data_IF_802132478698
#
_entry.id   IF_802132478698
#
_cell.length_a   1.000
_cell.length_b   1.000
_cell.length_c   1.000
_cell.angle_alpha   90.00
_cell.angle_beta   90.00
_cell.angle_gamma   90.00
#
_symmetry.space_group_name_H-M   'P 1'
#
loop_
_entity.id
_entity.type
_entity.pdbx_description
1 polymer ?
#
# COMPACT_ATOMS: atom_id res chain seq x y z
N UNK A 1 -14.81 33.91 4.78
CA UNK A 1 -16.17 32.84 4.74
C UNK A 1 -15.39 31.80 4.52
N UNK A 2 -15.38 30.81 5.58
CA UNK A 2 -14.97 29.26 5.22
C UNK A 2 -15.93 28.48 4.67
N UNK A 3 -16.30 27.90 3.78
CA UNK A 3 -16.48 27.02 2.98
C UNK A 3 -16.76 25.91 3.55
N UNK A 4 -17.76 25.21 4.12
CA UNK A 4 -17.49 23.65 4.43
C UNK A 4 -17.71 22.60 3.63
N UNK A 5 -16.97 21.93 3.67
CA UNK A 5 -16.99 20.70 2.90
C UNK A 5 -18.36 19.62 3.49
N UNK A 6 -19.12 19.91 2.41
CA UNK A 6 -20.13 18.73 2.84
C UNK A 6 -20.36 17.71 2.44
N UNK A 7 -20.37 16.89 3.60
CA UNK A 7 -20.10 15.21 3.98
C UNK A 7 -22.10 15.07 3.07
N UNK A 8 -21.79 14.76 2.19
CA UNK A 8 -22.65 14.01 1.03
C UNK A 8 -22.23 13.53 -0.15
N UNK A 9 -22.07 12.66 -0.28
CA UNK A 9 -22.12 11.37 -0.83
C UNK A 9 -22.32 9.85 -0.74
N UNK A 10 -23.06 9.59 -0.42
CA UNK A 10 -23.41 7.90 -0.12
C UNK A 10 -23.15 7.29 -1.32
N UNK A 11 -22.49 6.12 -1.20
CA UNK A 11 -22.59 5.04 -1.98
C UNK A 11 -23.07 4.49 -3.32
N UNK A 12 -22.65 5.06 -4.16
CA UNK A 12 -22.18 4.49 -5.18
C UNK A 12 -21.40 3.60 -5.32
N UNK A 13 -21.72 2.26 -5.00
CA UNK A 13 -21.09 0.93 -4.81
C UNK A 13 -20.73 0.36 -6.09
N UNK A 14 -19.17 0.80 -5.99
CA UNK A 14 -18.76 0.06 -7.75
C UNK A 14 -19.08 -1.00 -7.42
N UNK A 15 -18.87 -1.54 -8.92
CA UNK A 15 -19.15 -3.60 -8.71
C UNK A 15 -17.42 -3.64 -9.04
N UNK A 16 -17.08 -4.17 -7.79
CA UNK A 16 -15.77 -5.22 -7.67
C UNK A 16 -15.77 -6.15 -8.32
N UNK A 17 -14.96 -5.91 -9.63
CA UNK A 17 -14.42 -7.40 -10.33
C UNK A 17 -14.28 -8.36 -8.92
N UNK A 18 -14.45 -9.86 -9.29
CA UNK A 18 -14.54 -10.94 -9.31
C UNK A 18 -12.49 -11.17 -8.70
N UNK A 19 -12.16 -10.79 -9.76
CA UNK A 19 -10.20 -10.25 -9.83
C UNK A 19 -9.45 -9.65 -8.68
N UNK A 20 -10.36 -8.42 -8.71
CA UNK A 20 -10.01 -7.21 -8.17
C UNK A 20 -10.08 -7.99 -6.86
N UNK A 21 -11.76 -8.35 -5.95
CA UNK A 21 -11.67 -8.63 -4.69
C UNK A 21 -10.11 -9.95 -4.44
N UNK A 22 -10.78 -11.15 -4.96
CA UNK A 22 -9.34 -12.38 -5.27
C UNK A 22 -7.71 -11.82 -5.16
N UNK A 23 -7.83 -10.68 -5.58
CA UNK A 23 -6.69 -10.28 -5.32
C UNK A 23 -6.00 -9.80 -3.99
N UNK A 24 -7.47 -8.66 -3.62
CA UNK A 24 -6.95 -7.89 -2.06
C UNK A 24 -7.45 -8.50 -1.78
N UNK A 25 -7.79 -9.90 -1.09
CA UNK A 25 -7.92 -11.06 -0.36
C UNK A 25 -6.28 -11.13 0.35
N UNK A 26 -5.50 -11.46 -1.33
CA UNK A 26 -3.92 -12.15 -0.63
C UNK A 26 -2.99 -10.79 0.01
N UNK A 27 -3.62 -9.52 0.20
CA UNK A 27 -2.46 -8.74 0.27
C UNK A 27 -2.80 -8.59 2.02
N UNK A 28 -1.27 -8.04 2.31
CA UNK A 28 -1.40 -8.28 3.76
C UNK A 28 -1.68 -6.89 4.45
N UNK A 29 -2.60 -6.98 5.44
CA UNK A 29 -3.43 -6.12 6.00
C UNK A 29 -2.65 -5.83 7.12
N UNK A 30 -1.83 -4.73 8.01
CA UNK A 30 -1.92 -4.30 9.30
C UNK A 30 -2.99 -3.23 9.91
N UNK A 31 -2.52 -4.03 10.79
CA UNK A 31 -3.89 -3.47 11.98
C UNK A 31 -3.17 -2.89 13.12
N UNK A 32 -3.81 -1.66 13.50
CA UNK A 32 -3.06 -0.69 15.15
C UNK A 32 -4.37 -0.78 15.40
N UNK A 33 -4.42 -1.56 16.80
CA UNK A 33 -4.96 -0.69 17.47
C UNK A 33 -4.89 0.43 18.69
N UNK A 34 -5.66 1.40 18.27
CA UNK A 34 -5.66 3.25 18.78
C UNK A 34 -6.47 3.18 19.95
N UNK A 35 -6.45 2.51 21.33
CA UNK A 35 -6.78 2.45 22.43
C UNK A 35 -8.16 2.69 22.35
N UNK A 36 -8.76 3.71 22.66
CA UNK A 36 -10.40 4.02 22.64
C UNK A 36 -10.77 4.48 21.13
N UNK A 37 -10.28 4.58 20.70
CA UNK A 37 -10.61 5.09 19.19
C UNK A 37 -10.83 4.20 18.25
N UNK A 38 -10.84 3.19 18.45
CA UNK A 38 -11.14 1.84 17.34
C UNK A 38 -9.58 1.61 16.91
N UNK A 39 -9.41 0.86 15.61
CA UNK A 39 -8.80 0.32 14.93
C UNK A 39 -8.12 1.36 13.48
N UNK A 40 -6.95 1.22 13.19
CA UNK A 40 -6.78 1.60 11.99
C UNK A 40 -5.83 0.38 11.27
N UNK A 41 -6.56 0.46 9.99
CA UNK A 41 -5.86 -0.87 9.14
C UNK A 41 -4.83 -0.06 7.76
N UNK A 42 -4.00 -0.62 7.34
CA UNK A 42 -3.38 -0.14 5.72
C UNK A 42 -2.95 -1.30 5.60
N UNK A 43 -2.53 -1.25 4.33
CA UNK A 43 -1.53 -2.84 3.32
C UNK A 43 -0.41 -2.11 3.27
N UNK A 44 0.50 -3.55 3.46
CA UNK A 44 2.08 -3.34 3.07
C UNK A 44 2.22 -2.81 1.70
N UNK A 45 1.26 -3.51 0.72
CA UNK A 45 1.11 -3.63 -0.60
C UNK A 45 1.00 -2.45 -1.52
N UNK A 46 -0.49 -1.75 -0.61
CA UNK A 46 -1.03 -0.34 -0.75
C UNK A 46 -0.99 0.48 0.34
N UNK A 47 0.34 0.99 0.77
CA UNK A 47 0.04 1.74 1.88
C UNK A 47 -0.59 3.09 1.77
N UNK A 48 -1.00 3.53 0.73
CA UNK A 48 -2.17 4.69 0.95
C UNK A 48 -3.47 4.36 0.65
N UNK A 49 -3.77 3.00 0.76
CA UNK A 49 -4.85 2.57 1.57
C UNK A 49 -5.32 2.40 2.66
N UNK A 50 -6.55 3.50 3.45
CA UNK A 50 -6.72 2.73 4.95
C UNK A 50 -7.58 2.73 4.89
N UNK A 51 -8.29 1.93 6.23
CA UNK A 51 -9.35 1.96 6.92
C UNK A 51 -9.46 2.04 8.03
N UNK A 52 -10.38 2.79 8.86
CA UNK A 52 -10.44 3.08 10.46
C UNK A 52 -12.18 2.30 10.69
N UNK A 53 -12.13 1.64 11.65
CA UNK A 53 -13.28 1.30 12.21
C UNK A 53 -13.24 1.55 13.70
N UNK A 54 -14.69 1.26 14.71
CA UNK A 54 -15.15 0.84 15.96
C UNK A 54 -13.96 -0.72 17.06
N UNK A 55 -14.42 -1.47 15.71
CA UNK A 55 -13.87 -3.04 16.05
C UNK A 55 -12.97 -3.27 14.89
N UNK A 56 -12.38 -4.57 15.18
CA UNK A 56 -11.06 -4.80 14.19
C UNK A 56 -11.44 -6.00 13.19
N UNK A 57 -13.05 -6.57 13.60
CA UNK A 57 -13.54 -6.67 12.37
C UNK A 57 -14.26 -6.43 10.77
N UNK A 58 -14.49 -4.80 11.62
CA UNK A 58 -15.12 -4.33 10.71
C UNK A 58 -14.14 -3.74 9.74
N UNK A 59 -12.91 -3.11 10.79
CA UNK A 59 -11.73 -2.57 10.12
C UNK A 59 -11.54 -3.48 9.33
N UNK A 60 -11.48 -4.86 9.06
CA UNK A 60 -10.80 -5.73 8.19
C UNK A 60 -11.72 -5.76 6.69
N UNK A 61 -13.30 -5.59 7.10
CA UNK A 61 -13.84 -5.51 6.31
C UNK A 61 -13.89 -4.43 5.29
N UNK A 62 -13.63 -3.31 6.03
CA UNK A 62 -13.31 -2.06 4.88
C UNK A 62 -12.18 -1.76 4.14
N UNK A 63 -10.94 -2.56 4.84
CA UNK A 63 -9.55 -2.01 4.32
C UNK A 63 -10.05 -3.40 3.08
N UNK A 64 -10.43 -4.68 2.95
CA UNK A 64 -10.49 -5.13 2.19
C UNK A 64 -11.14 -4.73 0.91
N UNK A 65 -12.66 -4.45 1.48
CA UNK A 65 -13.54 -3.54 0.32
C UNK A 65 -12.61 -2.39 -1.02
N UNK A 66 -12.10 -1.58 0.58
CA UNK A 66 -11.41 -0.22 -0.16
C UNK A 66 -10.18 -0.86 -1.37
N UNK A 67 -9.00 -1.78 -0.91
CA UNK A 67 -7.87 -2.00 -1.35
C UNK A 67 -9.29 -3.09 -2.87
N UNK A 68 -9.82 -4.13 -2.64
CA UNK A 68 -10.25 -4.38 -3.67
C UNK A 68 -11.06 -3.05 -4.84
N UNK A 69 -11.41 -1.78 -4.09
CA UNK A 69 -12.11 -0.92 -4.84
C UNK A 69 -10.85 -0.42 -5.71
N UNK A 70 -9.99 0.06 -4.98
CA UNK A 70 -8.85 0.75 -5.70
C UNK A 70 -8.12 -0.20 -6.82
N UNK A 71 -7.91 -1.52 -6.29
CA UNK A 71 -7.39 -2.40 -7.81
C UNK A 71 -8.44 -2.29 -8.26
N UNK A 72 -9.98 -2.60 -8.47
CA UNK A 72 -10.50 -2.48 -9.80
C UNK A 72 -10.41 -1.15 -11.11
N UNK A 73 -10.29 0.23 -9.91
CA UNK A 73 -9.93 0.85 -10.68
C UNK A 73 -8.79 1.37 -11.36
N UNK A 74 -7.16 0.57 -10.93
CA UNK A 74 -6.23 0.28 -11.99
C UNK A 74 -6.47 -0.53 -12.86
N UNK A 75 -7.02 -1.73 -12.74
CA UNK A 75 -7.41 -2.29 -14.02
C UNK A 75 -8.57 -2.15 -14.95
N UNK A 76 -9.34 -1.00 -14.64
CA UNK A 76 -10.18 -0.33 -15.58
C UNK A 76 -9.72 0.32 -16.11
N UNK A 77 -8.18 1.44 -15.50
CA UNK A 77 -7.47 2.41 -15.90
C UNK A 77 -5.94 1.78 -16.48
N UNK A 78 -6.09 0.31 -17.08
CA UNK A 78 -5.31 -0.48 -17.39
C UNK A 78 -3.60 0.08 -16.69
N UNK A 79 -3.65 0.14 -15.61
CA UNK A 79 -2.32 -0.05 -14.62
C UNK A 79 -2.76 -1.10 -14.07
N UNK A 80 -1.35 -1.86 -14.10
CA UNK A 80 -1.10 -3.35 -12.95
C UNK A 80 -1.20 -2.82 -11.66
N UNK A 81 -1.95 -3.88 -10.74
CA UNK A 81 -1.81 -3.33 -9.08
C UNK A 81 -0.38 -4.23 -8.71
N UNK A 82 0.00 -3.80 -7.55
CA UNK A 82 0.91 -4.41 -6.91
C UNK A 82 1.05 -5.90 -6.30
N UNK A 83 1.75 -6.75 -7.30
CA UNK A 83 1.80 -8.52 -6.13
C UNK A 83 1.77 -8.41 -5.15
N UNK A 84 0.97 -9.32 -4.69
CA UNK A 84 0.78 -10.33 -3.26
C UNK A 84 1.73 -9.59 -2.39
N UNK A 85 2.33 -9.26 -1.29
CA UNK A 85 3.54 -9.26 -0.65
C UNK A 85 3.73 -11.35 0.00
N UNK A 86 2.46 -11.73 -0.27
CA UNK A 86 2.39 -13.28 -0.10
C UNK A 86 2.64 -14.29 -1.10
N UNK A 87 3.02 -13.80 -2.29
CA UNK A 87 3.23 -14.15 -3.54
C UNK A 87 4.78 -14.47 -4.11
N UNK A 88 5.44 -14.43 -2.60
CA UNK A 88 6.70 -14.95 -2.64
C UNK A 88 7.87 -14.12 -3.39
N UNK A 89 7.42 -13.11 -4.10
CA UNK A 89 8.26 -12.69 -4.91
C UNK A 89 9.81 -11.62 -3.93
N UNK A 90 9.64 -12.27 -2.73
CA UNK A 90 10.42 -11.80 -1.99
C UNK A 90 10.92 -12.82 -1.07
N UNK A 91 12.01 -13.70 -1.09
CA UNK A 91 12.20 -14.74 -0.45
C UNK A 91 13.55 -14.44 0.37
N UNK A 92 14.55 -13.27 0.00
CA UNK A 92 15.61 -13.38 1.01
C UNK A 92 16.07 -11.54 1.48
N UNK A 93 16.35 -11.22 2.50
CA UNK A 93 16.59 -10.43 3.12
C UNK A 93 18.27 -10.06 3.15
N UNK A 94 18.87 -8.88 2.40
CA UNK A 94 19.95 -8.50 2.45
C UNK A 94 20.34 -7.69 3.22
N UNK A 95 21.07 -8.11 4.09
CA UNK A 95 22.16 -7.05 5.20
C UNK A 95 23.14 -6.25 4.69
N UNK A 96 23.18 -4.93 4.33
CA UNK A 96 24.32 -4.40 3.87
C UNK A 96 25.44 -3.35 4.72
N UNK A 97 26.20 -3.64 4.97
CA UNK A 97 27.39 -2.57 5.80
C UNK A 97 27.23 -1.66 4.83
N UNK A 98 27.24 0.07 5.50
CA UNK A 98 27.82 0.87 4.56
C UNK A 98 28.02 2.44 5.78
N UNK A 99 28.72 2.98 5.30
CA UNK A 99 29.28 4.45 6.31
C UNK A 99 28.08 5.50 6.45
N UNK A 100 28.09 6.06 7.14
CA UNK A 100 27.34 6.85 7.41
C UNK A 100 27.04 8.30 6.04
N UNK A 101 27.91 8.78 5.60
CA UNK A 101 28.24 8.87 3.81
C UNK A 101 27.18 8.40 2.86
N UNK A 102 28.08 7.09 2.41
CA UNK A 102 27.05 6.50 1.23
C UNK A 102 25.58 6.09 1.90
N UNK A 103 25.21 5.92 2.73
CA UNK A 103 23.54 5.51 3.29
C UNK A 103 23.05 7.57 3.36
N UNK A 104 23.81 8.29 3.54
CA UNK A 104 23.25 9.58 3.14
C UNK A 104 22.99 10.23 2.12
N UNK A 105 23.91 10.03 0.79
CA UNK A 105 24.00 9.81 -0.35
C UNK A 105 23.16 9.07 -1.00
N UNK A 106 22.79 7.68 -0.58
CA UNK A 106 21.75 6.59 -1.04
C UNK A 106 20.03 7.48 -0.68
N UNK A 107 19.88 7.91 0.32
CA UNK A 107 18.51 8.37 1.09
C UNK A 107 18.61 9.62 0.26
N UNK A 108 19.09 10.71 -0.27
CA UNK A 108 19.24 11.69 -0.83
C UNK A 108 18.80 11.58 -2.47
N UNK A 109 19.44 10.84 -3.21
CA UNK A 109 19.28 9.65 -4.49
C UNK A 109 17.83 9.49 -4.56
N UNK A 110 17.70 8.69 -3.73
CA UNK A 110 16.50 7.53 -3.70
C UNK A 110 15.54 8.44 -3.55
N UNK A 111 14.82 9.53 -2.66
CA UNK A 111 14.12 10.91 -2.47
C UNK A 111 13.98 11.61 -4.03
N UNK A 112 15.35 11.82 -4.42
CA UNK A 112 15.09 13.02 -5.96
C UNK A 112 14.79 11.84 -7.08
N UNK A 113 14.42 10.82 -6.69
CA UNK A 113 14.43 9.35 -7.84
C UNK A 113 13.02 8.85 -7.56
N UNK A 114 12.20 9.59 -6.75
CA UNK A 114 10.54 9.57 -6.29
C UNK A 114 10.53 8.05 -5.39
N UNK A 115 11.73 7.70 -5.05
CA UNK A 115 11.45 6.31 -4.34
C UNK A 115 11.17 7.13 -2.57
N UNK A 116 9.92 6.17 -2.16
CA UNK A 116 9.56 5.97 -0.78
C UNK A 116 10.56 4.72 0.40
N UNK A 117 11.43 4.07 -0.41
CA UNK A 117 12.10 3.19 0.26
C UNK A 117 13.71 3.20 0.10
N UNK A 118 14.70 3.29 0.60
CA UNK A 118 16.07 3.21 0.24
C UNK A 118 16.16 1.63 -0.40
N UNK A 119 15.40 0.83 -0.19
CA UNK A 119 15.67 -0.88 0.04
C UNK A 119 14.94 -0.93 -1.35
N UNK A 120 13.76 -0.32 -1.78
CA UNK A 120 13.70 -0.32 -3.06
C UNK A 120 14.33 0.48 -4.39
N UNK A 121 14.98 1.62 -3.94
CA UNK A 121 15.66 2.23 -4.73
C UNK A 121 16.97 1.41 -4.97
N UNK A 122 17.21 1.01 -4.05
CA UNK A 122 18.86 0.50 -4.13
C UNK A 122 18.80 -1.20 -5.03
N UNK A 123 17.29 -2.10 -4.87
CA UNK A 123 17.18 -3.21 -5.75
C UNK A 123 16.63 -2.58 -7.06
N UNK A 124 16.16 -1.45 -7.28
CA UNK A 124 15.66 -0.65 -8.37
C UNK A 124 17.08 -0.89 -9.49
N UNK A 125 18.16 0.19 -8.62
CA UNK A 125 19.00 0.19 -9.18
C UNK A 125 20.14 -0.70 -9.61
N UNK A 126 20.41 -1.72 -8.46
CA UNK A 126 21.11 -3.29 -8.82
C UNK A 126 20.28 -4.27 -10.06
N UNK A 127 18.91 -4.01 -10.07
CA UNK A 127 18.00 -5.15 -11.01
C UNK A 127 18.67 -4.45 -12.29
N UNK A 128 18.51 -3.49 -12.65
CA UNK A 128 18.91 -2.17 -13.87
C UNK A 128 19.71 -2.90 -14.96
N UNK A 129 18.67 -3.62 -16.13
CA UNK A 129 19.34 -4.56 -17.03
C UNK A 129 19.39 -5.82 -16.89
N UNK A 130 18.95 -6.13 -15.63
CA UNK A 130 19.03 -7.90 -15.81
C UNK A 130 17.31 -8.10 -16.09
N UNK A 131 17.23 -8.61 -16.81
CA UNK A 131 15.85 -9.62 -16.99
C UNK A 131 15.39 -10.45 -16.33
#
# INVERSE_FOLDING_TARGET
MKKGFSREKAGKTFPVPPAAAALADQYRVVIEARGRDGFSATSIEMPGVFAHARTEAECIARIRRALSETIAIMLDTGEAPPRPASSGAREVQLNIRVTSDERSRILERARLAGYRSISEYIRRAALRGVA
#
